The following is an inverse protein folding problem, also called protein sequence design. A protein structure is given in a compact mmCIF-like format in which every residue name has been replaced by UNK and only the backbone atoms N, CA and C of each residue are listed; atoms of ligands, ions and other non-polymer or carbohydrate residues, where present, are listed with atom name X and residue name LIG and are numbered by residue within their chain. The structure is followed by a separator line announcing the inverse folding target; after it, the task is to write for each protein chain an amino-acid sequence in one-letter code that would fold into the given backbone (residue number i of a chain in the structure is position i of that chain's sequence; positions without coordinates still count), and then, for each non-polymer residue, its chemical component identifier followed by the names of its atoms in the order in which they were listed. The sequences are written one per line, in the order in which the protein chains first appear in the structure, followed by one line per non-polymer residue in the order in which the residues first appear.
data_IF_661456728237
#
_entry.id   IF_661456728237
#
_cell.length_a   1.000
_cell.length_b   1.000
_cell.length_c   1.000
_cell.angle_alpha   90.00
_cell.angle_beta   90.00
_cell.angle_gamma   90.00
#
_symmetry.space_group_name_H-M   'P 1'
#
loop_
_entity.id
_entity.type
_entity.pdbx_description
1 polymer ?
#
# COMPACT_ATOMS: atom_id res chain seq x y z
N UNK A 1 -7.20 1.95 7.14
CA UNK A 1 -6.72 0.65 6.97
C UNK A 1 -7.31 -0.50 7.71
N UNK A 2 -8.01 -1.21 7.67
CA UNK A 2 -8.48 -2.24 8.62
C UNK A 2 -7.41 -3.69 8.16
N UNK A 3 -6.25 -3.84 9.60
CA UNK A 3 -5.04 -4.86 9.66
C UNK A 3 -5.51 -6.46 10.05
N UNK A 4 -6.13 -6.99 9.69
CA UNK A 4 -5.93 -8.53 10.00
C UNK A 4 -4.93 -9.65 10.08
N UNK A 5 -4.56 -10.00 11.50
CA UNK A 5 -3.49 -10.52 11.59
C UNK A 5 -4.13 -12.10 12.14
N UNK A 6 -3.18 -13.10 11.82
CA UNK A 6 -4.16 -14.03 12.46
C UNK A 6 -2.74 -15.14 12.84
N UNK A 7 -3.20 -15.29 14.16
CA UNK A 7 -2.81 -16.29 15.21
C UNK A 7 -2.69 -17.90 15.15
N UNK A 8 -1.31 -18.78 14.46
CA UNK A 8 -1.46 -20.34 14.86
C UNK A 8 -1.50 -20.46 15.74
N UNK A 9 -1.97 -21.91 15.87
CA UNK A 9 -1.96 -22.48 16.92
C UNK A 9 -0.68 -23.55 17.05
N UNK A 10 1.21 -23.07 17.56
CA UNK A 10 1.77 -24.01 17.81
C UNK A 10 1.77 -24.89 18.80
N UNK A 11 1.42 -25.50 19.22
CA UNK A 11 1.72 -27.08 20.25
C UNK A 11 1.16 -25.99 21.57
N UNK A 12 -0.16 -25.91 22.20
CA UNK A 12 -0.48 -25.56 23.62
C UNK A 12 0.61 -24.65 24.21
N UNK A 13 1.11 -24.01 23.78
CA UNK A 13 2.61 -22.79 24.36
C UNK A 13 2.07 -21.52 24.08
N UNK A 14 1.31 -20.57 24.82
CA UNK A 14 1.08 -19.31 24.74
C UNK A 14 0.97 -18.98 23.57
N UNK A 15 -0.14 -18.38 23.14
CA UNK A 15 -0.47 -17.30 21.43
C UNK A 15 0.56 -15.75 21.85
N UNK A 16 1.38 -15.94 22.01
CA UNK A 16 2.46 -14.56 22.11
C UNK A 16 2.71 -13.75 21.05
N UNK A 17 2.14 -12.71 21.33
CA UNK A 17 2.61 -11.25 20.10
C UNK A 17 3.97 -11.27 20.13
N UNK A 18 3.83 -11.23 18.83
CA UNK A 18 5.53 -11.08 18.10
C UNK A 18 5.94 -12.30 17.98
N UNK A 19 5.45 -13.81 17.89
CA UNK A 19 5.29 -14.97 17.04
C UNK A 19 4.78 -15.59 16.11
N UNK A 20 5.50 -15.77 15.17
CA UNK A 20 5.15 -16.48 13.87
C UNK A 20 3.99 -15.27 13.09
N UNK A 21 2.74 -15.46 12.76
CA UNK A 21 1.37 -14.64 12.18
C UNK A 21 1.05 -13.83 12.97
N UNK A 22 1.52 -13.89 14.62
CA UNK A 22 0.67 -13.01 15.49
C UNK A 22 1.91 -11.89 15.53
N UNK A 23 2.09 -11.05 14.58
CA UNK A 23 3.46 -10.14 14.42
C UNK A 23 3.21 -9.05 15.71
N UNK A 24 4.11 -8.34 15.69
CA UNK A 24 4.11 -7.47 16.74
C UNK A 24 3.31 -5.59 16.37
N UNK A 25 3.47 -5.15 16.92
CA UNK A 25 2.36 -3.33 16.76
C UNK A 25 3.42 -3.15 16.15
N UNK A 26 4.75 -2.60 16.38
CA UNK A 26 5.86 -1.99 15.94
C UNK A 26 5.86 -2.73 14.55
N UNK A 27 5.68 -3.79 13.83
CA UNK A 27 6.16 -4.14 12.46
C UNK A 27 4.90 -3.76 11.81
N UNK A 28 3.53 -3.65 12.19
CA UNK A 28 2.27 -3.05 11.27
C UNK A 28 2.32 -1.77 11.77
N UNK A 29 2.90 -0.73 12.52
CA UNK A 29 3.19 1.17 12.23
C UNK A 29 4.45 0.89 11.48
N UNK A 30 5.53 0.03 10.82
CA UNK A 30 6.68 0.04 10.36
C UNK A 30 5.94 -0.47 8.37
N UNK A 31 5.07 -1.21 8.44
CA UNK A 31 4.46 -1.35 7.11
C UNK A 31 3.93 -0.07 6.99
N UNK A 32 2.96 0.37 7.82
CA UNK A 32 2.53 1.53 7.05
C UNK A 32 2.92 2.70 6.75
N UNK A 33 4.02 3.28 7.78
CA UNK A 33 5.12 4.05 7.59
C UNK A 33 5.31 3.64 6.13
N UNK A 34 6.16 2.81 5.82
CA UNK A 34 6.93 2.35 4.53
C UNK A 34 5.63 2.92 3.35
N UNK A 35 4.60 2.19 3.82
CA UNK A 35 3.25 2.93 2.43
C UNK A 35 2.92 4.17 2.52
N UNK A 36 2.96 5.18 3.33
CA UNK A 36 3.46 6.31 3.64
C UNK A 36 4.16 7.03 2.99
N UNK A 37 5.49 6.54 2.87
CA UNK A 37 6.86 7.12 2.30
C UNK A 37 6.73 6.58 1.03
N UNK A 38 6.35 5.61 0.40
CA UNK A 38 6.36 5.06 -1.22
C UNK A 38 5.29 6.41 -1.53
N UNK A 39 3.98 5.93 -1.50
CA UNK A 39 3.01 6.80 -2.04
C UNK A 39 3.00 8.45 -1.85
N UNK A 40 3.55 8.80 -1.11
CA UNK A 40 4.31 10.57 -0.46
C UNK A 40 5.69 10.49 -1.41
N UNK A 41 6.28 9.80 -2.23
CA UNK A 41 7.52 9.58 -2.38
C UNK A 41 8.56 10.76 -1.39
N UNK A 42 8.25 10.14 -0.68
CA UNK A 42 9.15 10.59 0.63
C UNK A 42 9.73 9.46 1.18
N UNK A 43 10.22 8.21 0.58
CA UNK A 43 10.95 7.24 0.73
C UNK A 43 12.71 7.63 0.64
N UNK A 44 13.40 6.75 1.28
CA UNK A 44 14.84 6.94 1.60
C UNK A 44 15.87 7.44 0.22
N UNK A 45 15.24 6.76 -0.73
CA UNK A 45 15.88 6.82 -2.27
C UNK A 45 15.83 7.94 -2.78
N UNK A 46 14.33 9.09 -2.81
CA UNK A 46 14.78 9.93 -2.64
C UNK A 46 15.35 11.15 -2.30
N UNK A 47 15.26 12.53 -2.85
CA UNK A 47 16.20 12.79 -4.40
C UNK A 47 17.08 12.15 -4.88
N UNK A 48 17.88 11.29 -4.30
CA UNK A 48 18.85 10.35 -4.67
C UNK A 48 18.53 9.13 -5.31
N UNK A 49 18.10 8.57 -5.94
CA UNK A 49 17.72 7.12 -5.90
C UNK A 49 18.90 6.45 -6.60
N UNK A 50 18.80 5.24 -6.48
CA UNK A 50 20.23 4.40 -6.84
C UNK A 50 20.28 4.40 -8.22
N UNK A 51 19.24 4.32 -9.17
CA UNK A 51 19.32 4.27 -10.77
C UNK A 51 18.52 5.22 -10.64
N UNK A 52 18.58 6.42 -11.54
CA UNK A 52 18.12 8.04 -11.82
C UNK A 52 17.55 8.08 -12.96
N UNK A 53 17.45 7.01 -14.22
CA UNK A 53 17.58 6.46 -15.36
C UNK A 53 15.85 7.76 -15.60
N UNK A 54 15.17 6.94 -14.43
CA UNK A 54 13.34 7.25 -14.96
C UNK A 54 12.67 8.19 -13.49
N UNK A 55 13.75 8.58 -12.86
CA UNK A 55 13.88 9.71 -12.06
C UNK A 55 12.52 10.95 -12.06
N UNK A 56 12.77 11.50 -13.54
CA UNK A 56 12.05 12.55 -14.28
C UNK A 56 10.25 12.14 -14.58
N UNK A 57 10.00 10.56 -14.29
CA UNK A 57 9.10 9.87 -14.21
C UNK A 57 8.29 9.97 -13.38
N UNK A 58 8.95 9.80 -11.66
CA UNK A 58 8.59 9.23 -10.66
C UNK A 58 7.79 10.35 -9.94
N UNK A 59 6.36 10.31 -9.42
CA UNK A 59 5.55 10.88 -9.11
C UNK A 59 5.07 10.64 -7.59
N UNK A 60 4.45 11.69 -6.95
CA UNK A 60 4.00 11.48 -6.08
C UNK A 60 2.37 11.68 -5.91
N UNK A 61 2.12 10.05 -5.67
CA UNK A 61 0.51 9.95 -5.31
C UNK A 61 -0.59 10.60 -4.47
N UNK A 62 0.25 11.34 -3.69
CA UNK A 62 -0.26 12.07 -2.30
C UNK A 62 -1.66 11.49 -1.51
N UNK A 63 -1.23 9.96 -1.35
CA UNK A 63 -2.02 9.15 -0.31
C UNK A 63 -1.39 8.71 0.96
N UNK A 64 -2.07 8.70 1.97
CA UNK A 64 -1.64 8.66 2.93
C UNK A 64 -2.85 7.59 3.72
N UNK A 65 -2.11 6.77 4.21
CA UNK A 65 -2.89 5.57 5.00
C UNK A 65 -2.39 5.62 6.45
N UNK A 66 -3.81 5.28 6.90
CA UNK A 66 -3.53 5.40 8.84
C UNK A 66 -4.45 4.21 8.94
N UNK A 67 -4.24 3.46 9.89
CA UNK A 67 -5.27 2.44 10.80
C UNK A 67 -6.29 3.08 11.51
N UNK A 68 -7.34 2.41 11.19
CA UNK A 68 -8.70 2.61 11.61
C UNK A 68 -9.02 2.92 12.95
N UNK A 69 -9.42 4.27 13.40
CA UNK A 69 -9.64 4.18 14.73
C UNK A 69 -11.10 4.34 15.07
N UNK A 70 -12.21 4.42 14.15
CA UNK A 70 -13.44 3.51 14.36
C UNK A 70 -13.93 2.62 13.69
N UNK A 71 -14.56 1.55 14.03
CA UNK A 71 -14.94 0.28 13.73
C UNK A 71 -16.28 0.59 12.76
N UNK A 72 -16.84 0.03 11.97
CA UNK A 72 -18.12 -0.27 11.34
C UNK A 72 -19.54 0.03 12.65
N UNK A 73 -19.20 -0.29 13.61
CA UNK A 73 -20.47 0.39 14.19
C UNK A 73 -20.15 1.38 15.25
N UNK A 74 -18.82 2.36 15.09
CA UNK A 74 -18.68 3.59 15.39
C UNK A 74 -18.08 3.47 16.70
N UNK A 75 -17.48 2.24 16.86
CA UNK A 75 -16.53 2.11 18.40
C UNK A 75 -15.48 2.42 17.76
N UNK A 76 -14.41 3.01 19.01
CA UNK A 76 -13.05 3.08 19.34
C UNK A 76 -12.67 2.27 18.73
N UNK A 77 -11.23 1.56 18.16
CA UNK A 77 -10.57 0.09 17.48
C UNK A 77 -9.23 0.72 17.43
N UNK A 78 -8.13 -0.27 17.50
CA UNK A 78 -7.02 -0.08 17.02
C UNK A 78 -6.38 0.07 15.36
N UNK A 79 -7.90 -0.57 15.03
CA UNK A 79 -7.81 -0.89 13.24
C UNK A 79 -7.10 -2.49 13.18
N UNK A 80 -6.84 -3.27 14.24
CA UNK A 80 -5.54 -4.38 14.19
C UNK A 80 -6.90 -5.49 14.70
N UNK A 81 -7.40 -6.46 14.00
CA UNK A 81 -7.68 -7.30 14.57
C UNK A 81 -7.37 -8.85 14.32
N UNK A 82 -7.06 -9.64 15.73
CA UNK A 82 -6.51 -10.78 15.50
C UNK A 82 -7.37 -11.64 15.45
N UNK A 83 -7.32 -13.05 14.94
CA UNK A 83 -7.79 -13.91 15.12
C UNK A 83 -7.03 -15.06 14.97
N UNK A 84 -7.70 -16.55 15.75
CA UNK A 84 -7.20 -17.77 16.00
C UNK A 84 -7.50 -18.33 15.14
N UNK A 85 -6.74 -19.04 14.07
CA UNK A 85 -7.30 -20.42 13.55
C UNK A 85 -6.01 -21.74 13.57
N UNK A 86 -6.91 -22.40 13.05
CA UNK A 86 -6.15 -24.38 13.36
C UNK A 86 -5.49 -24.23 11.77
N UNK A 87 -5.46 -23.58 10.87
CA UNK A 87 -4.45 -23.39 9.68
C UNK A 87 -3.22 -22.66 9.95
N UNK A 88 -2.38 -24.00 9.53
CA UNK A 88 -0.99 -23.63 9.91
C UNK A 88 -0.48 -22.43 8.07
N UNK A 89 -1.14 -22.62 6.98
CA UNK A 89 -0.94 -21.69 5.91
C UNK A 89 -2.07 -21.22 4.89
N UNK A 90 -2.31 -20.75 4.12
CA UNK A 90 -3.12 -20.34 3.18
C UNK A 90 -2.78 -20.55 1.98
N UNK A 91 -3.59 -21.45 1.19
CA UNK A 91 -3.11 -21.00 -0.40
C UNK A 91 -3.28 -19.84 -1.16
N UNK A 92 -2.48 -19.47 -1.96
CA UNK A 92 -3.34 -17.81 -2.22
C UNK A 92 -3.92 -18.94 -4.55
N UNK A 93 -3.22 -19.66 -4.47
CA UNK A 93 -3.78 -20.13 -5.86
C UNK A 93 -4.91 -20.99 -5.35
N UNK A 94 -5.24 -22.11 -4.20
CA UNK A 94 -7.04 -22.54 -4.38
C UNK A 94 -7.72 -21.46 -3.65
N UNK A 95 -8.52 -21.19 -4.61
CA UNK A 95 -9.90 -20.51 -4.45
C UNK A 95 -10.47 -20.90 -2.99
N UNK A 96 -10.62 -21.71 -2.57
CA UNK A 96 -11.36 -22.85 -1.50
C UNK A 96 -10.99 -21.98 -0.21
N UNK A 97 -9.36 -22.08 -0.39
CA UNK A 97 -8.17 -21.29 0.86
C UNK A 97 -7.92 -20.01 0.75
N UNK A 98 -7.98 -19.43 -0.69
CA UNK A 98 -8.07 -17.88 -0.20
C UNK A 98 -9.12 -17.99 0.15
N UNK A 99 -10.57 -18.33 -0.02
CA UNK A 99 -11.63 -17.44 0.08
C UNK A 99 -12.08 -17.57 1.89
N UNK A 100 -11.29 -18.73 2.59
CA UNK A 100 -11.31 -19.25 3.82
C UNK A 100 -11.03 -18.34 5.10
N UNK A 101 -9.72 -17.54 4.37
CA UNK A 101 -8.76 -16.70 5.45
C UNK A 101 -9.72 -15.15 5.69
N UNK A 102 -10.95 -14.80 4.81
CA UNK A 102 -11.38 -14.08 4.56
C UNK A 102 -13.14 -13.91 5.12
N UNK A 103 -13.30 -15.00 5.32
CA UNK A 103 -14.57 -15.93 5.99
C UNK A 103 -14.38 -16.17 7.56
N UNK A 104 -15.32 -15.62 8.66
CA UNK A 104 -15.13 -16.22 10.10
C UNK A 104 -15.24 -17.38 9.79
N UNK A 105 -16.87 -17.67 8.99
CA UNK A 105 -17.41 -18.84 8.64
C UNK A 105 -16.37 -20.46 8.81
N UNK A 106 -15.37 -19.93 8.47
CA UNK A 106 -14.58 -20.70 7.64
C UNK A 106 -13.10 -20.63 8.19
N UNK A 107 -13.35 -20.39 9.47
CA UNK A 107 -11.81 -20.50 10.57
C UNK A 107 -10.90 -18.74 10.20
N UNK A 108 -11.55 -18.36 8.91
CA UNK A 108 -10.63 -16.16 8.98
C UNK A 108 -11.33 -15.71 9.46
N UNK A 109 -11.23 -14.36 9.17
CA UNK A 109 -11.93 -13.09 9.36
C UNK A 109 -12.60 -12.86 8.21
N UNK A 110 -14.07 -11.93 8.55
CA UNK A 110 -14.90 -11.33 7.93
C UNK A 110 -14.08 -10.22 7.72
N UNK A 111 -13.94 -9.50 6.53
CA UNK A 111 -13.43 -7.99 6.12
C UNK A 111 -14.34 -6.89 6.52
N UNK A 112 -14.13 -5.53 6.97
CA UNK A 112 -15.18 -4.91 7.06
C UNK A 112 -15.66 -3.88 5.95
N UNK A 113 -16.37 -3.22 5.81
CA UNK A 113 -17.50 -2.68 4.59
C UNK A 113 -16.20 -2.55 3.56
N UNK A 114 -15.94 -2.78 2.53
CA UNK A 114 -14.56 -2.39 1.49
C UNK A 114 -15.39 -0.92 0.69
N UNK A 115 -16.38 -0.43 0.98
CA UNK A 115 -16.73 0.85 0.56
C UNK A 115 -16.20 2.06 1.81
N UNK A 116 -15.72 1.79 2.78
CA UNK A 116 -14.92 2.50 3.97
C UNK A 116 -13.65 2.28 4.67
N UNK A 117 -13.36 1.52 4.31
CA UNK A 117 -11.95 0.50 4.89
C UNK A 117 -11.28 -0.06 3.87
N UNK A 118 -10.20 -0.16 3.55
CA UNK A 118 -9.10 -1.30 2.95
C UNK A 118 -8.82 -2.40 3.60
N UNK A 119 -9.39 -3.64 3.85
CA UNK A 119 -9.38 -4.59 4.15
C UNK A 119 -7.54 -5.57 3.99
N UNK A 120 -6.79 -5.63 5.03
CA UNK A 120 -5.45 -5.94 4.57
C UNK A 120 -5.37 -7.17 5.71
N UNK A 121 -5.58 -8.72 5.26
CA UNK A 121 -5.54 -10.06 5.62
C UNK A 121 -3.92 -10.34 5.71
N UNK A 122 -2.92 -10.56 6.99
CA UNK A 122 -1.48 -10.96 6.85
C UNK A 122 -1.43 -12.40 7.50
N UNK A 123 -1.14 -12.90 6.99
CA UNK A 123 -1.33 -14.61 7.02
C UNK A 123 -0.10 -15.19 6.61
N UNK A 124 0.41 -16.28 7.36
CA UNK A 124 1.15 -17.49 6.49
C UNK A 124 0.69 -17.96 5.01
N UNK A 125 1.16 -17.08 3.90
CA UNK A 125 0.93 -17.41 2.41
C UNK A 125 1.70 -18.50 1.66
N UNK A 126 1.10 -18.90 0.96
CA UNK A 126 1.98 -19.91 -0.07
C UNK A 126 1.16 -20.58 -1.20
N UNK A 127 1.65 -20.69 -2.00
CA UNK A 127 1.34 -20.73 -3.12
C UNK A 127 1.15 -22.76 -3.38
N UNK A 128 0.50 -23.20 -4.56
CA UNK A 128 0.01 -24.56 -4.63
C UNK A 128 1.44 -25.45 -4.87
N UNK A 129 2.26 -25.17 -5.05
CA UNK A 129 3.39 -25.95 -5.21
C UNK A 129 3.98 -25.82 -4.20
N UNK A 130 3.67 -25.40 -2.44
CA UNK A 130 4.61 -24.71 -1.37
C UNK A 130 5.80 -24.37 -1.37
N UNK A 131 5.89 -23.10 -2.64
CA UNK A 131 6.30 -22.25 -2.46
C UNK A 131 5.94 -20.65 -1.56
N UNK A 132 6.71 -19.88 -1.38
CA UNK A 132 6.01 -18.78 -0.57
C UNK A 132 5.19 -17.61 -2.11
N UNK A 133 4.04 -16.65 -1.63
CA UNK A 133 3.33 -15.90 -2.01
C UNK A 133 3.42 -14.85 -1.31
N UNK A 134 3.85 -13.97 -1.50
CA UNK A 134 4.60 -12.75 -0.76
C UNK A 134 3.52 -11.94 0.13
N UNK A 135 2.14 -11.92 -1.58
CA UNK A 135 1.48 -10.91 -1.53
C UNK A 135 -0.44 -11.19 -2.68
N UNK A 136 -1.46 -10.56 -2.72
CA UNK A 136 -1.33 -10.48 -3.81
C UNK A 136 -3.24 -9.70 -3.35
N UNK A 137 -4.03 -9.05 -4.59
CA UNK A 137 -4.72 -7.79 -4.56
C UNK A 137 -5.56 -8.49 -5.34
N UNK A 138 -6.78 -7.53 -5.38
CA UNK A 138 -7.86 -7.67 -6.57
C UNK A 138 -7.70 -6.41 -7.37
N UNK A 139 -7.96 -6.45 -9.00
CA UNK A 139 -7.83 -4.86 -9.43
C UNK A 139 -9.47 -4.63 -8.75
N UNK A 140 -9.50 -3.11 -9.73
CA UNK A 140 -11.15 -2.44 -9.06
C UNK A 140 -11.83 -3.12 -9.68
N UNK A 141 -13.49 -3.04 -9.03
CA UNK A 141 -14.44 -3.24 -9.84
C UNK A 141 -15.05 -4.96 -8.52
N UNK A 142 -14.71 -5.61 -7.60
CA UNK A 142 -14.90 -6.66 -6.97
C UNK A 142 -15.75 -5.71 -5.70
N UNK A 143 -15.67 -4.52 -5.31
CA UNK A 143 -16.71 -3.92 -4.22
C UNK A 143 -17.70 -3.58 -4.88
N UNK A 144 -17.88 -2.99 -6.36
CA UNK A 144 -18.89 -2.88 -6.63
C UNK A 144 -19.55 -4.12 -6.94
N UNK A 145 -19.78 -5.14 -6.74
CA UNK A 145 -21.09 -6.40 -6.54
C UNK A 145 -21.07 -7.12 -5.02
N UNK A 146 -21.94 -6.93 -5.37
CA UNK A 146 -22.43 -7.36 -3.27
C UNK A 146 -21.97 -8.89 -3.22
N UNK A 147 -21.79 -10.02 -3.78
CA UNK A 147 -21.40 -11.23 -4.15
C UNK A 147 -19.83 -11.31 -3.62
N UNK A 148 -19.53 -10.73 -4.65
CA UNK A 148 -17.87 -10.29 -4.50
C UNK A 148 -16.73 -9.12 -3.79
N UNK A 149 -17.34 -8.14 -3.25
CA UNK A 149 -17.35 -7.16 -2.19
C UNK A 149 -16.17 -7.72 -0.96
N UNK A 150 -16.59 -8.72 0.09
CA UNK A 150 -16.35 -9.64 0.65
C UNK A 150 -14.64 -9.52 0.36
N UNK A 151 -14.84 -10.16 -0.71
CA UNK A 151 -12.85 -10.30 -0.84
C UNK A 151 -12.10 -9.36 -1.13
N UNK A 152 -12.87 -8.23 -1.35
CA UNK A 152 -12.27 -6.70 -1.80
C UNK A 152 -11.18 -6.23 -0.47
N UNK A 153 -10.08 -6.29 -0.93
CA UNK A 153 -8.64 -5.48 -0.06
C UNK A 153 -7.25 -6.98 -0.49
N UNK A 154 -6.41 -6.56 0.08
CA UNK A 154 -5.52 -7.31 0.15
C UNK A 154 -4.55 -8.15 0.82
N UNK A 155 -3.99 -9.26 0.76
CA UNK A 155 -3.83 -10.50 1.75
C UNK A 155 -2.04 -10.21 1.67
N UNK A 156 -1.17 -10.52 2.23
CA UNK A 156 0.31 -10.40 2.67
C UNK A 156 1.04 -11.33 3.56
N UNK A 157 1.75 -12.04 2.87
CA UNK A 157 2.95 -12.94 3.99
C UNK A 157 3.10 -11.70 5.27
N UNK A 158 2.92 -12.85 6.33
CA UNK A 158 3.01 -11.69 7.77
C UNK A 158 5.07 -11.97 7.78
N UNK A 159 5.64 -12.52 6.79
CA UNK A 159 6.79 -12.40 6.85
C UNK A 159 7.58 -11.31 5.32
N UNK A 160 6.72 -10.42 4.97
CA UNK A 160 7.07 -9.38 4.07
C UNK A 160 5.66 -8.12 4.29
N UNK A 161 5.11 -8.03 5.51
CA UNK A 161 4.50 -6.68 6.00
C UNK A 161 5.32 -6.02 6.91
N UNK A 162 6.01 -5.34 6.62
CA UNK A 162 6.98 -4.22 7.07
C UNK A 162 8.59 -5.34 7.13
N UNK A 163 8.87 -4.25 8.02
CA UNK A 163 11.10 -4.86 7.89
C UNK A 163 11.41 -5.11 9.00
N UNK A 164 10.30 -4.79 10.32
CA UNK A 164 10.57 -5.47 11.42
C UNK A 164 10.03 -6.42 12.12
N UNK A 165 10.54 -6.97 13.49
CA UNK A 165 9.42 -8.11 13.97
C UNK A 165 9.66 -9.22 13.33
N UNK A 166 8.58 -10.13 12.83
CA UNK A 166 9.01 -11.22 12.38
C UNK A 166 9.58 -10.90 10.64
N UNK A 167 9.20 -9.59 10.26
CA UNK A 167 9.59 -9.31 9.07
C UNK A 167 11.14 -9.36 8.70
N UNK A 168 11.59 -9.12 10.07
CA UNK A 168 13.38 -8.52 9.81
C UNK A 168 13.98 -9.20 9.49
N UNK A 169 13.84 -10.74 9.64
CA UNK A 169 14.70 -11.82 9.09
C UNK A 169 14.71 -11.96 7.21
N UNK A 170 13.62 -11.75 6.98
CA UNK A 170 13.15 -12.18 5.47
C UNK A 170 13.94 -11.88 4.55
N UNK A 171 14.31 -12.46 3.19
CA UNK A 171 15.40 -12.63 2.23
C UNK A 171 14.75 -11.96 1.31
N UNK A 172 15.74 -10.59 1.01
CA UNK A 172 15.26 -9.60 -0.07
C UNK A 172 13.82 -8.75 0.58
N UNK A 173 13.21 -8.57 1.71
CA UNK A 173 12.61 -8.11 2.04
C UNK A 173 13.08 -6.84 2.42
N UNK A 174 11.95 -5.64 1.32
CA UNK A 174 12.45 -4.03 1.89
C UNK A 174 11.01 -3.72 2.08
N UNK A 175 10.03 -4.94 2.33
CA UNK A 175 8.75 -4.36 3.24
C UNK A 175 7.80 -3.28 2.06
N UNK A 176 8.04 -3.52 0.55
CA UNK A 176 6.96 -2.74 -0.37
C UNK A 176 6.50 -3.89 -1.09
N UNK A 177 5.91 -5.03 -0.15
CA UNK A 177 4.97 -5.96 -0.57
C UNK A 177 3.16 -5.22 -0.49
N UNK A 178 2.99 -4.91 0.22
CA UNK A 178 1.89 -3.78 0.57
C UNK A 178 1.96 -2.59 -0.39
N UNK A 179 2.87 -2.08 -0.93
CA UNK A 179 2.93 -0.73 -1.76
C UNK A 179 2.80 -1.39 -2.96
N UNK A 180 3.06 -2.56 -3.65
CA UNK A 180 2.63 -3.20 -4.57
C UNK A 180 1.26 -3.54 -4.95
N UNK A 181 0.62 -4.52 -3.66
CA UNK A 181 -1.00 -4.90 -3.82
C UNK A 181 -1.68 -3.86 -3.84
N UNK A 182 -1.36 -2.14 -3.14
CA UNK A 182 -2.34 -1.57 -3.54
C UNK A 182 -2.33 -1.11 -4.32
N UNK A 183 -0.94 -0.95 -5.34
CA UNK A 183 -0.82 -0.54 -6.54
C UNK A 183 -1.85 -1.25 -7.69
N UNK A 184 -1.60 -2.65 -7.18
CA UNK A 184 -2.97 -3.43 -7.97
C UNK A 184 -4.45 -3.13 -7.24
N UNK A 185 -4.90 -2.85 -5.86
CA UNK A 185 -5.63 -2.43 -5.75
C UNK A 185 -6.27 -1.38 -6.41
N UNK A 186 -5.61 -0.26 -7.10
CA UNK A 186 -6.17 1.12 -6.89
C UNK A 186 -5.82 0.79 -9.09
N UNK A 187 -5.60 -0.14 -9.49
CA UNK A 187 -5.74 -0.23 -10.45
C UNK A 187 -4.52 -0.64 -11.47
N UNK A 188 -3.36 -0.61 -11.08
CA UNK A 188 -2.36 -0.70 -11.43
C UNK A 188 -2.03 -2.09 -11.96
N UNK A 189 -1.40 -2.66 -13.39
CA UNK A 189 -0.83 -3.73 -13.52
C UNK A 189 0.49 -3.82 -13.35
N UNK A 190 1.11 -5.08 -13.76
CA UNK A 190 3.03 -4.98 -13.75
C UNK A 190 3.33 -4.18 -14.95
N UNK A 191 4.53 -3.79 -14.81
CA UNK A 191 5.36 -3.56 -16.05
C UNK A 191 5.81 -4.45 -16.65
N UNK A 192 6.02 -5.55 -16.47
CA UNK A 192 6.40 -6.28 -17.36
C UNK A 192 5.21 -7.71 -18.00
N UNK A 193 5.68 -8.24 -19.31
CA UNK A 193 4.25 -8.84 -20.23
C UNK A 193 4.52 -9.75 -19.14
N UNK A 194 2.58 -10.39 -19.16
CA UNK A 194 2.40 -11.11 -18.34
C UNK A 194 2.11 -12.76 -19.77
N UNK A 195 1.71 -11.66 -21.06
CA UNK A 195 2.02 -12.57 -22.12
C UNK A 195 3.19 -13.77 -22.64
N UNK A 196 2.14 -15.11 -22.65
CA UNK A 196 4.08 -16.01 -23.62
C UNK A 196 2.84 -16.24 -24.79
N UNK A 197 4.39 -16.55 -25.73
CA UNK A 197 3.95 -17.40 -26.85
C UNK A 197 3.42 -17.90 -27.36
N UNK A 198 3.38 -19.02 -28.44
CA UNK A 198 2.87 -20.68 -28.52
C UNK A 198 3.02 -21.28 -27.96
N UNK A 199 4.65 -21.26 -27.36
CA UNK A 199 5.80 -22.08 -26.87
C UNK A 199 5.78 -21.96 -25.42
N UNK A 200 5.47 -21.15 -25.02
CA UNK A 200 5.41 -20.78 -23.30
C UNK A 200 6.27 -19.56 -23.08
N UNK A 201 7.30 -18.99 -24.03
CA UNK A 201 8.10 -17.89 -23.48
C UNK A 201 7.82 -16.53 -23.99
N UNK A 202 8.16 -15.78 -22.51
CA UNK A 202 7.87 -14.76 -22.48
C UNK A 202 7.47 -13.82 -23.96
N UNK A 203 7.17 -12.54 -23.92
CA UNK A 203 7.29 -11.82 -25.27
C UNK A 203 7.26 -10.52 -24.45
N UNK A 204 7.99 -9.75 -25.83
CA UNK A 204 7.46 -8.18 -25.27
C UNK A 204 6.24 -7.67 -25.53
N UNK A 205 5.81 -6.98 -24.35
CA UNK A 205 4.76 -6.22 -24.53
C UNK A 205 4.83 -5.08 -23.27
N UNK A 206 4.24 -4.03 -23.63
CA UNK A 206 3.87 -2.97 -22.87
C UNK A 206 2.22 -3.18 -22.28
N UNK A 207 2.54 -3.96 -20.89
CA UNK A 207 1.19 -4.58 -20.23
C UNK A 207 0.30 -3.87 -19.38
N UNK A 208 0.93 -2.34 -18.87
CA UNK A 208 0.26 -1.43 -18.11
C UNK A 208 -0.36 -0.52 -18.79
N UNK A 209 0.15 -0.45 -20.22
CA UNK A 209 -0.38 0.80 -21.10
C UNK A 209 -2.25 0.82 -21.70
N UNK A 210 -2.61 -0.17 -20.76
CA UNK A 210 -4.50 -0.28 -20.97
C UNK A 210 -4.72 -0.92 -19.81
N UNK A 211 -4.40 0.18 -18.68
CA UNK A 211 -5.01 -0.10 -17.27
C UNK A 211 -6.40 1.14 -17.38
N UNK A 212 -6.84 0.39 -16.23
CA UNK A 212 -8.94 0.83 -16.36
C UNK A 212 -8.22 2.61 -15.76
N UNK A 213 -8.83 3.63 -16.35
CA UNK A 213 -8.82 4.79 -15.85
C UNK A 213 -7.79 5.55 -16.52
N UNK A 214 -7.03 5.29 -17.46
CA UNK A 214 -5.94 5.70 -18.10
C UNK A 214 -4.89 5.08 -18.93
N UNK A 215 -4.13 6.22 -19.85
CA UNK A 215 -3.26 5.28 -20.59
C UNK A 215 -2.07 5.52 -19.74
N UNK A 216 -1.21 4.42 -19.62
CA UNK A 216 0.16 4.05 -18.81
C UNK A 216 0.89 4.18 -19.93
N UNK A 217 1.59 5.55 -20.66
CA UNK A 217 2.60 4.77 -21.33
C UNK A 217 4.09 5.90 -21.16
N UNK A 218 4.34 6.06 -19.95
CA UNK A 218 5.44 6.32 -19.22
C UNK A 218 6.12 5.16 -18.56
N UNK A 219 5.70 4.14 -18.82
CA UNK A 219 6.77 2.80 -18.74
C UNK A 219 7.28 2.17 -19.82
N UNK A 220 8.33 1.67 -19.52
CA UNK A 220 9.06 1.06 -21.03
C UNK A 220 8.73 -0.31 -21.30
N UNK A 221 7.93 -0.98 -22.42
CA UNK A 221 7.77 -2.34 -22.99
C UNK A 221 8.56 -2.76 -21.97
N UNK A 222 8.62 -4.22 -21.68
CA UNK A 222 9.10 -5.14 -20.87
C UNK A 222 8.67 -6.40 -21.00
N UNK A 223 9.69 -7.41 -21.27
CA UNK A 223 9.29 -8.91 -21.75
C UNK A 223 9.30 -9.98 -20.34
N UNK A 224 10.03 -9.86 -19.34
CA UNK A 224 9.80 -10.59 -18.11
C UNK A 224 10.19 -9.83 -17.06
N UNK A 225 10.31 -10.55 -15.86
CA UNK A 225 10.68 -10.04 -15.05
C UNK A 225 12.58 -9.96 -14.56
N UNK A 226 12.82 -8.78 -13.93
CA UNK A 226 14.28 -9.08 -13.72
C UNK A 226 13.81 -9.34 -12.38
N UNK A 227 14.96 -10.48 -11.53
CA UNK A 227 15.08 -11.08 -10.58
C UNK A 227 16.27 -10.38 -9.94
N UNK A 228 16.24 -9.64 -9.69
CA UNK A 228 17.93 -8.64 -9.02
C UNK A 228 17.73 -7.29 -8.64
N UNK A 229 18.80 -7.10 -7.76
CA UNK A 229 19.07 -5.28 -6.77
C UNK A 229 18.85 -4.02 -8.06
N UNK A 230 18.54 -3.66 -8.31
CA UNK A 230 18.85 -2.17 -9.10
C UNK A 230 19.52 -1.01 -8.54
N UNK A 231 20.28 -1.09 -9.57
CA UNK A 231 21.37 0.50 -9.15
C UNK A 231 21.66 0.89 -10.24
N UNK A 232 22.72 2.15 -10.13
CA UNK A 232 23.22 2.61 -11.15
C UNK A 232 24.17 2.24 -12.36
N UNK A 233 24.35 0.65 -11.90
CA UNK A 233 25.04 -0.24 -13.08
C UNK A 233 23.96 -1.15 -13.44
N UNK A 234 22.51 -1.47 -13.36
CA UNK A 234 21.96 -2.02 -13.85
C UNK A 234 21.26 -1.59 -15.02
N UNK A 235 21.89 -2.55 -16.56
CA UNK A 235 21.33 -2.11 -17.66
C UNK A 235 20.70 -2.97 -18.07
N UNK A 236 19.87 -3.58 -17.46
CA UNK A 236 18.30 -4.08 -17.86
C UNK A 236 17.39 -3.93 -19.06
N UNK A 237 17.30 -3.86 -20.35
CA UNK A 237 16.71 -3.77 -21.27
C UNK A 237 16.36 -4.99 -22.12
N UNK A 238 14.75 -5.57 -22.09
CA UNK A 238 14.15 -6.27 -22.59
C UNK A 238 13.57 -6.34 -24.15
N UNK A 239 12.94 -5.25 -24.33
CA UNK A 239 12.26 -4.74 -25.49
C UNK A 239 12.73 -3.62 -26.33
N UNK A 240 12.46 -3.33 -27.45
CA UNK A 240 12.71 -1.85 -28.06
C UNK A 240 11.38 -1.01 -27.54
N UNK A 241 11.80 -0.03 -27.48
CA UNK A 241 10.55 0.78 -27.03
C UNK A 241 9.91 1.48 -27.92
N UNK A 242 11.00 1.50 -29.37
CA UNK A 242 10.37 2.03 -30.75
C UNK A 242 9.44 1.91 -31.03
N UNK A 243 9.19 0.49 -31.00
CA UNK A 243 7.96 -0.80 -31.34
C UNK A 243 6.55 -0.30 -30.49
N UNK A 244 6.66 0.35 -29.92
CA UNK A 244 5.58 0.10 -28.98
C UNK A 244 4.74 1.62 -28.82
N UNK A 245 3.47 2.02 -28.52
CA UNK A 245 2.74 3.20 -28.06
C UNK A 245 3.30 4.06 -26.63
N UNK A 246 4.54 3.91 -26.31
CA UNK A 246 4.84 4.65 -25.43
C UNK A 246 5.35 5.84 -25.09
N UNK A 247 5.68 7.05 -23.99
CA UNK A 247 6.32 8.00 -24.42
C UNK A 247 7.77 8.04 -24.80
N UNK A 248 8.41 7.02 -25.19
CA UNK A 248 10.02 7.01 -25.23
C UNK A 248 9.59 6.99 -26.80
N UNK A 249 11.33 8.01 -27.51
CA UNK A 249 11.23 8.39 -28.69
C UNK A 249 12.65 7.21 -28.77
N UNK A 250 13.22 7.11 -28.09
CA UNK A 250 13.70 5.49 -28.57
C UNK A 250 14.23 4.46 -27.54
N UNK A 251 14.62 3.68 -27.87
CA UNK A 251 14.82 2.26 -27.34
C UNK A 251 15.55 2.98 -25.57
N UNK A 252 14.88 2.63 -24.07
CA UNK A 252 15.28 2.83 -23.26
C UNK A 252 15.73 1.53 -22.07
N UNK A 253 15.95 1.71 -21.34
CA UNK A 253 16.10 0.44 -20.02
C UNK A 253 14.51 -0.22 -19.59
N UNK A 254 14.08 -0.69 -19.42
CA UNK A 254 13.58 -1.60 -18.01
C UNK A 254 13.11 -0.73 -17.19
N UNK A 255 12.31 -0.18 -17.04
CA UNK A 255 12.16 0.43 -15.25
C UNK A 255 11.66 -0.62 -13.93
N UNK A 256 12.95 -1.48 -13.91
CA UNK A 256 12.62 -2.50 -12.99
C UNK A 256 12.51 -1.89 -11.51
N UNK A 257 13.19 -0.77 -11.26
CA UNK A 257 12.91 0.18 -10.04
C UNK A 257 11.26 0.57 -9.40
N UNK A 258 10.17 0.24 -10.98
CA UNK A 258 9.11 0.63 -10.12
C UNK A 258 8.27 -0.59 -9.53
N UNK A 259 7.68 0.13 -8.75
CA UNK A 259 6.55 -0.68 -7.49
C UNK A 259 6.06 -1.57 -7.73
N UNK A 260 5.57 -1.99 -8.92
CA UNK A 260 4.94 -3.05 -10.22
C UNK A 260 5.50 -3.75 -10.86
N UNK A 261 7.15 -3.60 -10.77
CA UNK A 261 7.95 -4.66 -11.23
C UNK A 261 8.14 -5.70 -9.71
N UNK A 262 8.73 -6.97 -10.03
CA UNK A 262 9.30 -7.83 -9.42
C UNK A 262 11.37 -7.84 -8.62
N UNK A 263 11.55 -6.58 -9.09
CA UNK A 263 13.10 -6.46 -8.71
C UNK A 263 13.26 -6.60 -7.03
N UNK A 264 14.40 -6.67 -6.47
CA UNK A 264 14.55 -6.78 -5.01
C UNK A 264 14.67 -5.64 -4.16
N UNK A 265 14.72 -4.26 -5.49
CA UNK A 265 15.02 -2.73 -4.99
C UNK A 265 13.94 -1.66 -5.91
N UNK A 266 12.72 -1.29 -5.17
CA UNK A 266 11.52 -0.59 -6.15
C UNK A 266 11.83 0.76 -5.14
N UNK A 267 11.50 1.24 -6.34
CA UNK A 267 11.08 3.06 -5.44
C UNK A 267 10.21 3.85 -6.02
N UNK A 268 9.32 3.76 -6.85
CA UNK A 268 8.78 4.42 -7.45
C UNK A 268 7.24 4.02 -8.04
N UNK A 269 6.52 4.86 -8.24
CA UNK A 269 5.00 4.92 -9.19
C UNK A 269 5.98 6.00 -10.46
N UNK A 270 5.31 5.56 -11.81
CA UNK A 270 5.40 6.93 -12.53
C UNK A 270 3.76 7.38 -12.76
N UNK A 271 4.32 8.71 -13.21
CA UNK A 271 3.27 10.42 -13.24
C UNK A 271 1.80 9.40 -13.91
N UNK A 272 2.14 9.34 -14.82
CA UNK A 272 0.91 7.89 -15.93
C UNK A 272 0.21 6.92 -14.67
N UNK A 273 0.97 6.35 -13.95
CA UNK A 273 0.12 5.02 -12.59
C UNK A 273 -0.45 6.18 -11.60
N UNK A 274 0.21 6.97 -11.18
CA UNK A 274 -0.90 8.11 -10.21
C UNK A 274 -1.77 8.24 -11.19
N UNK A 275 -1.75 8.89 -12.19
CA UNK A 275 -3.00 9.08 -12.89
C UNK A 275 -4.40 8.09 -12.67
N UNK A 276 -3.90 7.18 -13.09
CA UNK A 276 -4.97 5.77 -12.66
C UNK A 276 -5.18 5.57 -11.41
N UNK A 277 -4.03 5.17 -10.33
CA UNK A 277 -4.69 5.72 -9.43
C UNK A 277 -5.88 6.34 -8.80
N UNK A 278 -5.48 7.89 -9.12
CA UNK A 278 -6.00 8.99 -8.81
C UNK A 278 -7.78 9.01 -9.31
N UNK A 279 -7.58 8.46 -10.50
CA UNK A 279 -8.99 7.88 -11.54
C UNK A 279 -9.58 7.23 -10.31
N UNK A 280 -8.97 5.74 -10.15
CA UNK A 280 -9.78 5.15 -9.53
C UNK A 280 -10.07 5.66 -7.71
N UNK A 281 -9.63 6.42 -7.19
CA UNK A 281 -10.23 6.81 -6.31
C UNK A 281 -10.51 8.00 -6.22
N UNK A 282 -11.14 8.69 -7.37
CA UNK A 282 -12.09 9.89 -8.13
C UNK A 282 -13.49 8.90 -8.69
N UNK A 283 -13.57 7.80 -9.29
CA UNK A 283 -14.67 7.36 -9.84
C UNK A 283 -15.49 6.17 -8.82
N UNK A 284 -16.57 6.80 -9.07
CA UNK A 284 -17.70 5.98 -8.54
C UNK A 284 -17.72 4.43 -8.28
N UNK A 285 -18.67 3.69 -7.34
CA UNK A 285 -18.37 2.38 -7.27
C UNK A 285 -18.53 1.78 -8.53
N UNK A 286 -19.78 2.88 -9.04
CA UNK A 286 -20.47 2.05 -10.09
C UNK A 286 -19.93 1.96 -11.22
N UNK A 287 -18.96 2.67 -11.14
CA UNK A 287 -17.62 2.90 -12.24
C UNK A 287 -16.50 1.56 -12.02
N UNK A 288 -16.82 1.10 -11.20
CA UNK A 288 -15.77 0.43 -10.31
C UNK A 288 -14.41 0.35 -9.41
N UNK A 289 -14.29 2.31 -8.94
CA UNK A 289 -13.98 3.09 -8.27
C UNK A 289 -13.99 3.10 -6.88
N UNK A 290 -13.07 3.73 -6.39
CA UNK A 290 -13.05 3.58 -4.89
C UNK A 290 -13.37 4.80 -4.01
N UNK A 291 -13.67 6.30 -4.50
CA UNK A 291 -13.92 7.60 -4.21
C UNK A 291 -15.04 7.35 -3.04
N UNK A 292 -15.50 6.07 -2.22
CA UNK A 292 -16.62 6.08 -1.01
C UNK A 292 -15.49 6.01 0.34
N UNK A 293 -14.13 5.60 -0.54
CA UNK A 293 -12.95 5.49 0.86
C UNK A 293 -12.38 6.86 1.46
N UNK A 294 -12.55 8.13 0.25
CA UNK A 294 -12.36 9.62 0.79
C UNK A 294 -13.48 9.89 1.46
N UNK A 295 -14.61 9.54 1.85
CA UNK A 295 -15.13 9.87 2.64
C UNK A 295 -15.85 9.41 4.43
N UNK A 296 -14.67 7.84 3.96
CA UNK A 296 -14.98 7.26 5.19
C UNK A 296 -14.08 7.60 6.68
N UNK A 297 -15.50 7.93 7.61
CA UNK A 297 -14.25 8.20 8.70
C UNK A 297 -13.60 7.55 9.13
N UNK A 298 -12.99 6.36 8.72
CA UNK A 298 -12.21 5.44 9.45
C UNK A 298 -10.71 5.83 10.19
N UNK A 299 -10.50 6.99 9.67
CA UNK A 299 -9.44 7.51 10.05
C UNK A 299 -9.87 8.79 10.76
N UNK A 300 -10.51 8.71 12.11
CA UNK A 300 -10.88 10.34 12.51
C UNK A 300 -9.44 10.23 13.32
N UNK A 301 -8.88 11.07 12.91
CA UNK A 301 -7.33 11.40 13.85
C UNK A 301 -8.47 12.89 14.96
N UNK A 302 -7.99 11.91 15.87
CA UNK A 302 -8.78 12.97 16.96
C UNK A 302 -7.85 13.72 17.16
N UNK A 303 -7.50 15.18 16.89
CA UNK A 303 -6.63 16.03 16.78
C UNK A 303 -6.25 16.98 15.58
N UNK A 304 -7.26 17.69 15.34
CA UNK A 304 -6.28 18.55 14.57
C UNK A 304 -6.54 17.93 13.12
N UNK A 305 -7.91 18.24 12.80
CA UNK A 305 -7.88 18.40 10.91
C UNK A 305 -6.38 19.22 9.99
N UNK A 306 -6.21 18.01 10.21
CA UNK A 306 -5.10 19.25 9.17
C UNK A 306 -5.40 19.49 7.71
N UNK A 307 -6.47 20.32 7.85
CA UNK A 307 -6.78 21.32 7.17
C UNK A 307 -5.55 22.21 6.88
N UNK A 308 -4.19 22.01 6.90
CA UNK A 308 -3.33 22.63 7.05
C UNK A 308 -2.18 22.23 5.92
N UNK A 309 -2.55 22.74 4.49
CA UNK A 309 -1.54 23.56 3.32
C UNK A 309 -0.21 23.93 4.58
N UNK A 310 0.25 23.26 4.45
CA UNK A 310 2.22 23.57 5.25
C UNK A 310 2.45 25.09 5.35
N UNK A 311 2.05 25.65 4.85
CA UNK A 311 2.01 26.98 5.58
C UNK A 311 1.13 27.84 5.69
N UNK A 312 -0.22 27.63 6.70
CA UNK A 312 -0.79 28.52 6.93
C UNK A 312 -0.72 28.59 8.15
N UNK A 313 -0.23 28.15 9.26
CA UNK A 313 0.40 28.12 10.52
C UNK A 313 1.55 27.61 11.20
N UNK A 314 2.57 28.13 11.46
CA UNK A 314 3.43 27.69 11.60
C UNK A 314 3.88 28.04 13.62
N UNK A 315 4.73 26.84 14.26
CA UNK A 315 4.37 27.55 15.55
C UNK A 315 6.21 26.78 16.00
N UNK A 316 6.31 27.61 16.86
CA UNK A 316 7.59 27.84 16.96
C UNK A 316 8.03 28.30 18.46
N UNK A 317 9.21 28.04 19.22
CA UNK A 317 10.08 27.28 18.95
C UNK A 317 9.66 26.16 19.40
N UNK A 318 9.77 24.77 18.52
CA UNK A 318 9.14 23.63 18.98
C UNK A 318 10.51 22.44 18.78
N UNK A 319 10.75 21.56 19.89
CA UNK A 319 10.29 22.34 21.43
C UNK A 319 10.24 23.51 21.71
N UNK A 320 9.67 23.95 23.14
CA UNK A 320 9.69 25.19 23.59
C UNK A 320 9.58 24.82 25.29
N UNK A 321 10.46 25.48 25.73
CA UNK A 321 10.38 25.53 27.36
C UNK A 321 9.82 26.47 28.27
N UNK A 322 9.02 27.72 27.56
CA UNK A 322 8.63 28.92 27.67
C UNK A 322 7.99 29.35 27.13
N UNK A 323 7.78 29.31 25.88
CA UNK A 323 7.25 30.66 25.11
C UNK A 323 7.04 29.65 23.84
N UNK A 324 5.43 29.85 23.37
CA UNK A 324 5.31 29.26 22.14
C UNK A 324 4.42 30.42 21.18
N UNK A 325 5.24 30.79 19.93
CA UNK A 325 4.44 31.60 18.75
C UNK A 325 3.79 30.88 17.34
N UNK A 326 2.83 31.29 17.17
CA UNK A 326 1.99 30.72 16.04
C UNK A 326 2.36 32.28 15.17
N UNK A 327 2.19 31.61 13.93
CA UNK A 327 2.56 32.88 12.39
C UNK A 327 1.70 32.10 11.88
N UNK A 328 0.61 33.30 11.18
CA UNK A 328 -0.50 32.70 10.71
C UNK A 328 -0.36 33.19 9.02
N UNK A 329 -0.44 32.51 8.41
CA UNK A 329 -0.30 32.67 6.66
C UNK A 329 -1.47 34.28 6.65
N UNK A 330 -1.22 35.08 5.15
CA UNK A 330 -2.34 36.33 5.20
C UNK A 330 -4.15 36.01 5.16
N UNK A 331 -4.61 36.41 5.70
CA UNK A 331 -5.75 36.18 5.27
C UNK A 331 -6.70 34.87 6.12
N UNK A 332 -6.19 34.29 7.34
CA UNK A 332 -6.62 33.76 8.19
C UNK A 332 -7.13 34.47 9.17
N UNK A 333 -8.67 34.50 9.67
CA UNK A 333 -9.20 34.84 11.19
C UNK A 333 -9.12 33.77 11.95
N UNK A 334 -8.42 33.71 13.11
CA UNK A 334 -8.51 33.22 13.94
C UNK A 334 -9.21 33.56 15.37
N UNK A 335 -10.05 32.24 15.68
CA UNK A 335 -11.65 33.07 16.73
C UNK A 335 -10.64 32.44 17.75
N UNK A 336 -10.21 31.43 18.02
CA UNK A 336 -9.41 30.80 19.29
C UNK A 336 -8.46 29.52 19.51
N UNK A 337 -7.36 29.76 20.23
CA UNK A 337 -6.24 28.69 20.12
C UNK A 337 -6.38 28.25 21.24
N UNK A 338 -6.37 26.43 21.47
CA UNK A 338 -6.39 25.97 22.83
C UNK A 338 -5.30 24.76 22.17
N UNK A 339 -4.58 24.92 23.64
CA UNK A 339 -3.64 23.92 23.84
C UNK A 339 -3.78 22.86 24.47
N UNK A 340 -4.02 21.11 24.66
CA UNK A 340 -4.15 20.64 24.94
C UNK A 340 -3.12 19.20 25.41
N UNK A 341 -2.81 18.87 26.43
CA UNK A 341 -1.90 17.77 27.03
C UNK A 341 -2.32 16.11 26.14
N UNK A 342 -1.53 15.22 26.29
CA UNK A 342 -1.56 14.03 25.49
C UNK A 342 -2.77 13.56 26.03
N UNK A 343 -3.04 13.21 27.12
CA UNK A 343 -4.83 13.04 27.66
C UNK A 343 -6.25 14.29 27.48
N UNK A 344 -5.51 15.06 26.33
CA UNK A 344 -6.70 15.73 26.15
C UNK A 344 -7.56 16.78 26.79
N UNK A 345 -6.58 17.17 28.04
CA UNK A 345 -6.72 18.11 28.89
C UNK A 345 -6.58 19.24 28.61
N UNK A 346 -7.47 20.74 28.83
CA UNK A 346 -7.00 21.72 27.99
C UNK A 346 -6.00 22.04 29.00
N UNK A 347 -4.98 22.38 28.53
CA UNK A 347 -3.71 23.48 29.26
C UNK A 347 -3.64 25.00 28.81
N UNK A 348 -4.45 25.44 27.74
CA UNK A 348 -4.50 26.73 26.79
C UNK A 348 -5.37 27.01 26.61
N UNK A 349 -6.24 28.27 26.98
CA UNK A 349 -7.12 28.75 26.10
C UNK A 349 -6.63 30.35 25.36
N UNK A 350 -6.33 30.55 24.23
CA UNK A 350 -6.08 31.87 23.82
C UNK A 350 -7.55 32.20 22.80
N UNK A 351 -8.42 33.94 23.46
CA UNK A 351 -9.15 34.39 22.15
C UNK A 351 -8.48 35.23 21.44
#
# INVERSE_FOLDING_TARGET
LNTYTFEQPHNKQSHNLGIGTNIPQNQIDDAIKILNEDYRKSNSEFPNPPRSTFIQYAGDCQLEFCLATTDENGNTTSGVTRTSTTKTSFDADDNADSNAMKRTATGGKDGWDPLKYLNIWVVNLMNSQGGQTLGYSFLPGLQSQSWTAWKDGLVVDYAYFGTVGNAANSSQNDGRTPTHEIGHYLGLKHTFCEQVDAQGNPICCDNDNTSNGGYVDDTPATEDIYWGNVNAGTQNNTCDDTQYLNAFTSDVLDMDENYMSYSFTTWMFSNKQINVMDYTMNASTGQGGRAALKTSNGCMISGINDILHENLVSVYPNPTDRKINFKFAMNIKVNSIIIQNVLGEQVVKAE
#
